data_IF_595960005427
#
_entry.id   IF_595960005427
#
_cell.length_a   1.000
_cell.length_b   1.000
_cell.length_c   1.000
_cell.angle_alpha   90.00
_cell.angle_beta   90.00
_cell.angle_gamma   90.00
#
_symmetry.space_group_name_H-M   'P 1'
#
loop_
_entity.id
_entity.type
_entity.pdbx_description
1 polymer ?
#
# COMPACT_ATOMS: atom_id res chain seq x y z
N UNK A 1 -26.56 19.78 -15.33
CA UNK A 1 -25.95 19.08 -13.86
C UNK A 1 -25.64 17.60 -13.56
N UNK A 2 -23.97 17.64 -14.04
CA UNK A 2 -23.42 15.78 -14.02
C UNK A 2 -22.82 16.31 -12.72
N UNK A 3 -23.32 15.17 -11.94
CA UNK A 3 -22.53 15.11 -10.57
C UNK A 3 -21.00 14.37 -10.40
N UNK A 4 -20.54 15.52 -10.51
CA UNK A 4 -18.71 14.55 -10.03
C UNK A 4 -19.04 13.51 -9.26
N UNK A 5 -18.72 12.02 -9.41
CA UNK A 5 -18.31 10.88 -8.04
C UNK A 5 -16.87 10.86 -8.10
N UNK A 6 -16.30 12.33 -7.09
CA UNK A 6 -15.31 11.60 -6.59
C UNK A 6 -15.24 10.55 -6.10
N UNK A 7 -14.22 9.51 -6.22
CA UNK A 7 -13.83 8.21 -5.28
C UNK A 7 -12.58 8.99 -4.60
N UNK A 8 -12.59 9.25 -3.49
CA UNK A 8 -11.62 9.58 -2.77
C UNK A 8 -11.63 8.58 -1.76
N UNK A 9 -10.31 7.60 -2.45
CA UNK A 9 -10.33 6.64 -1.14
C UNK A 9 -8.62 6.26 -0.79
N UNK A 10 -7.96 6.98 0.18
CA UNK A 10 -6.87 6.95 0.74
C UNK A 10 -6.57 6.22 1.91
N UNK A 11 -6.49 5.10 1.74
CA UNK A 11 -6.22 4.46 3.44
C UNK A 11 -4.86 4.01 3.31
N UNK A 12 -4.16 4.68 4.25
CA UNK A 12 -2.25 4.80 4.78
C UNK A 12 -3.12 3.22 5.46
N UNK A 13 -1.69 2.35 5.65
CA UNK A 13 -1.16 1.49 6.35
C UNK A 13 -1.93 1.66 7.53
N UNK A 14 -2.86 1.06 8.45
CA UNK A 14 -3.65 0.67 8.87
C UNK A 14 -4.10 1.61 10.16
N UNK A 15 -4.94 2.69 9.80
CA UNK A 15 -6.01 3.09 10.78
C UNK A 15 -7.12 1.74 10.57
N UNK A 16 -7.58 1.04 11.33
CA UNK A 16 -8.47 0.14 12.22
C UNK A 16 -10.35 1.21 12.41
N UNK A 17 -9.88 2.60 12.23
CA UNK A 17 -10.60 2.83 12.97
C UNK A 17 -11.49 4.29 11.29
N UNK A 18 -12.60 4.41 11.70
CA UNK A 18 -13.53 5.52 10.76
C UNK A 18 -14.25 5.25 9.54
N UNK A 19 -13.43 4.43 8.84
CA UNK A 19 -13.97 4.33 7.03
C UNK A 19 -14.28 3.50 6.94
N UNK A 20 -14.66 2.38 7.66
CA UNK A 20 -16.01 1.46 6.80
C UNK A 20 -16.97 2.67 6.46
N UNK A 21 -16.99 3.02 5.25
CA UNK A 21 -17.86 3.67 4.99
C UNK A 21 -19.47 2.53 4.90
N UNK A 22 -20.38 2.91 5.54
CA UNK A 22 -21.44 2.20 5.44
C UNK A 22 -22.68 2.21 4.76
N UNK A 23 -22.11 2.18 3.70
CA UNK A 23 -22.55 2.01 2.14
C UNK A 23 -21.95 1.07 1.63
N UNK A 24 -22.09 -0.29 2.02
CA UNK A 24 -22.71 -1.28 1.52
C UNK A 24 -22.87 -2.54 2.12
N UNK A 25 -24.43 -2.34 2.37
CA UNK A 25 -25.25 -3.92 2.35
C UNK A 25 -25.01 -5.07 2.43
N UNK A 26 -23.58 -5.30 3.50
CA UNK A 26 -22.92 -6.66 3.33
C UNK A 26 -24.15 -8.00 3.60
N UNK A 27 -25.05 -7.57 3.83
CA UNK A 27 -26.48 -8.29 3.48
C UNK A 27 -27.74 -7.90 4.00
N UNK A 28 -28.26 -7.55 2.44
CA UNK A 28 -29.50 -6.07 2.58
C UNK A 28 -30.36 -6.51 3.36
N UNK A 29 -31.04 -5.40 3.83
CA UNK A 29 -32.68 -5.03 4.09
C UNK A 29 -32.50 -3.83 3.93
N UNK A 30 -34.33 -3.04 3.42
CA UNK A 30 -34.22 -1.85 3.09
C UNK A 30 -34.83 -1.25 4.45
N UNK A 31 -33.70 -0.27 5.21
CA UNK A 31 -34.02 0.20 6.37
C UNK A 31 -33.99 1.14 5.84
N UNK A 32 -34.90 2.47 7.30
CA UNK A 32 -34.96 3.55 6.85
C UNK A 32 -34.07 4.98 7.48
N UNK A 33 -33.21 5.79 6.90
CA UNK A 33 -32.47 6.48 7.45
C UNK A 33 -32.60 6.88 9.29
N UNK A 34 -33.75 7.40 9.19
CA UNK A 34 -34.20 7.12 10.54
C UNK A 34 -33.59 5.98 11.91
N UNK A 35 -34.25 5.03 11.48
CA UNK A 35 -33.78 3.79 12.20
C UNK A 35 -32.27 2.87 11.86
N UNK A 36 -31.23 3.29 10.72
CA UNK A 36 -29.81 3.59 10.91
C UNK A 36 -29.19 4.22 12.08
N UNK A 37 -29.73 5.28 11.87
CA UNK A 37 -29.51 6.63 13.08
C UNK A 37 -29.84 5.66 14.81
N UNK A 38 -31.13 5.41 14.72
CA UNK A 38 -31.26 5.02 16.33
C UNK A 38 -30.27 3.56 16.50
N UNK A 39 -30.05 2.62 15.81
CA UNK A 39 -29.35 1.44 15.57
C UNK A 39 -27.71 1.98 15.62
N UNK A 40 -27.00 3.21 14.99
CA UNK A 40 -25.83 3.73 15.71
C UNK A 40 -25.46 4.13 17.06
N UNK A 41 -26.76 4.80 17.44
CA UNK A 41 -27.10 5.01 19.00
C UNK A 41 -26.94 4.07 19.42
N UNK A 42 -27.50 3.06 19.41
CA UNK A 42 -27.43 1.57 20.39
C UNK A 42 -26.48 0.69 20.39
N UNK A 43 -25.69 0.61 18.99
CA UNK A 43 -24.29 0.35 18.82
C UNK A 43 -23.34 1.01 19.98
N UNK A 44 -23.30 2.27 19.56
CA UNK A 44 -22.09 3.01 20.74
C UNK A 44 -22.41 2.89 21.88
N UNK A 45 -23.77 2.70 22.71
CA UNK A 45 -23.89 2.79 23.70
C UNK A 45 -23.99 1.10 24.51
N UNK A 46 -23.70 0.12 23.34
CA UNK A 46 -23.39 -1.30 23.52
C UNK A 46 -21.84 -1.47 23.72
N UNK A 47 -21.28 -0.84 22.13
CA UNK A 47 -18.99 -0.79 22.55
C UNK A 47 -19.19 -0.10 23.75
N UNK A 48 -19.58 0.86 24.44
CA UNK A 48 -19.23 1.35 25.79
C UNK A 48 -19.66 0.18 26.82
N UNK A 49 -20.29 -1.06 26.89
CA UNK A 49 -20.64 -2.22 27.24
C UNK A 49 -19.64 -3.46 27.13
N UNK A 50 -19.34 -3.40 25.77
CA UNK A 50 -18.33 -4.60 25.39
C UNK A 50 -17.01 -4.44 26.78
N UNK A 51 -16.87 -5.77 27.19
CA UNK A 51 -15.65 -6.20 27.71
C UNK A 51 -14.89 -7.57 26.94
N UNK A 52 -13.42 -6.82 26.40
CA UNK A 52 -13.12 -8.05 25.51
C UNK A 52 -12.58 -9.47 26.52
N UNK A 53 -12.59 -10.03 25.98
CA UNK A 53 -12.34 -11.88 26.92
C UNK A 53 -11.06 -11.68 26.22
N UNK A 54 -9.93 -11.15 27.41
CA UNK A 54 -8.31 -11.15 26.58
C UNK A 54 -7.51 -12.45 26.82
N UNK A 55 -8.06 -13.64 27.41
CA UNK A 55 -7.62 -15.19 27.53
C UNK A 55 -7.97 -15.82 26.13
N UNK A 56 -9.29 -15.35 25.49
CA UNK A 56 -9.84 -16.45 24.17
C UNK A 56 -9.49 -15.80 22.79
N UNK A 57 -9.03 -14.51 22.83
CA UNK A 57 -8.91 -13.04 21.77
C UNK A 57 -10.20 -12.71 21.45
N UNK A 58 -11.08 -12.81 22.23
CA UNK A 58 -12.65 -12.47 22.08
C UNK A 58 -13.62 -13.61 21.69
N UNK A 59 -12.77 -14.88 21.18
CA UNK A 59 -13.52 -15.88 20.79
C UNK A 59 -14.36 -16.61 21.36
N UNK A 60 -15.51 -17.33 21.09
CA UNK A 60 -16.49 -18.33 21.63
C UNK A 60 -16.50 -19.49 20.81
N UNK A 61 -15.78 -19.58 19.27
CA UNK A 61 -16.13 -20.56 18.59
C UNK A 61 -14.87 -21.37 18.10
N UNK A 62 -14.45 -22.77 18.79
CA UNK A 62 -13.24 -23.10 19.01
C UNK A 62 -12.72 -23.65 17.39
N UNK A 63 -11.89 -23.61 17.43
CA UNK A 63 -11.14 -23.91 15.80
C UNK A 63 -11.98 -24.60 15.00
N UNK A 64 -12.25 -26.16 15.76
CA UNK A 64 -12.50 -27.55 15.27
C UNK A 64 -14.06 -27.43 14.53
N UNK A 65 -15.13 -26.40 15.26
CA UNK A 65 -16.16 -25.53 15.06
C UNK A 65 -16.15 -25.12 13.90
N UNK A 66 -15.35 -24.42 13.14
CA UNK A 66 -15.52 -23.68 12.30
C UNK A 66 -15.38 -24.94 10.62
N UNK A 67 -16.57 -24.41 10.11
CA UNK A 67 -17.14 -26.09 8.86
C UNK A 67 -17.72 -25.39 7.79
N UNK A 68 -18.00 -25.86 7.03
CA UNK A 68 -18.65 -25.76 5.92
C UNK A 68 -19.86 -25.09 6.02
N UNK A 69 -20.72 -25.61 6.74
CA UNK A 69 -21.41 -25.56 7.58
C UNK A 69 -21.81 -24.45 7.89
N UNK A 70 -20.72 -23.59 8.86
CA UNK A 70 -20.82 -22.54 9.47
C UNK A 70 -20.84 -21.35 8.58
N UNK A 71 -19.59 -20.95 7.69
CA UNK A 71 -19.45 -20.06 6.42
C UNK A 71 -20.23 -20.60 5.41
N UNK A 72 -21.10 -21.38 5.50
CA UNK A 72 -22.77 -21.44 4.53
C UNK A 72 -23.45 -20.38 5.48
N UNK A 73 -23.50 -20.22 6.54
CA UNK A 73 -24.66 -19.22 7.50
C UNK A 73 -24.05 -17.93 7.20
N UNK A 74 -24.99 -17.23 7.68
CA UNK A 74 -24.40 -15.51 8.59
C UNK A 74 -23.40 -15.82 9.21
N UNK A 75 -23.39 -16.45 10.56
CA UNK A 75 -22.96 -17.14 11.54
C UNK A 75 -21.14 -16.71 11.38
N UNK A 76 -20.61 -17.40 10.10
CA UNK A 76 -19.29 -17.56 9.79
C UNK A 76 -18.66 -16.23 9.39
N UNK A 77 -18.98 -15.22 8.76
CA UNK A 77 -18.87 -13.95 8.32
C UNK A 77 -18.77 -13.03 8.98
N UNK A 78 -19.97 -13.44 10.23
CA UNK A 78 -20.08 -12.41 11.73
C UNK A 78 -19.35 -12.69 12.36
N UNK A 79 -18.62 -13.88 12.74
CA UNK A 79 -17.71 -13.83 13.87
C UNK A 79 -15.81 -13.50 13.50
N UNK A 80 -16.16 -13.98 11.80
CA UNK A 80 -14.53 -13.12 11.46
C UNK A 80 -14.48 -11.59 11.75
N UNK A 81 -15.89 -11.08 11.35
CA UNK A 81 -15.89 -9.57 12.07
C UNK A 81 -16.06 -9.17 12.94
N UNK A 82 -16.80 -10.15 14.03
CA UNK A 82 -16.48 -9.78 15.69
C UNK A 82 -15.34 -9.64 16.15
N UNK A 83 -14.28 -10.86 15.54
CA UNK A 83 -12.62 -11.07 15.21
C UNK A 83 -12.00 -10.10 15.19
N UNK A 84 -12.23 -9.20 14.13
CA UNK A 84 -11.44 -7.87 13.73
C UNK A 84 -11.94 -6.22 14.32
N UNK A 85 -13.37 -6.63 15.33
CA UNK A 85 -14.33 -5.24 16.05
C UNK A 85 -13.00 -5.75 17.10
N UNK A 86 -13.01 -7.08 17.98
CA UNK A 86 -11.95 -7.12 19.03
C UNK A 86 -10.97 -6.32 18.99
N UNK A 87 -9.80 -6.75 18.20
CA UNK A 87 -8.81 -6.64 17.90
C UNK A 87 -8.76 -5.04 17.95
N UNK A 88 -9.81 -4.21 17.13
CA UNK A 88 -10.17 -3.26 17.11
C UNK A 88 -9.72 -1.79 18.86
N UNK A 89 -10.99 -3.05 19.03
CA UNK A 89 -11.37 -2.66 20.68
C UNK A 89 -10.01 -2.42 21.39
N UNK A 90 -8.72 -3.85 21.92
CA UNK A 90 -7.87 -3.61 22.45
C UNK A 90 -6.84 -2.87 21.89
N UNK A 91 -6.89 -2.64 20.87
CA UNK A 91 -5.66 -1.64 20.21
C UNK A 91 -5.92 -0.11 20.61
N UNK A 92 -7.72 0.23 20.81
CA UNK A 92 -7.87 1.77 21.32
C UNK A 92 -7.39 2.02 22.53
N UNK A 93 -7.84 0.38 23.49
CA UNK A 93 -7.97 0.62 24.58
C UNK A 93 -6.56 0.78 25.62
N UNK A 94 -5.49 0.32 24.35
CA UNK A 94 -3.75 0.62 24.25
C UNK A 94 -3.60 1.82 24.28
N UNK A 95 -3.89 2.68 23.16
CA UNK A 95 -3.77 3.40 22.83
C UNK A 95 -4.64 4.61 24.36
N UNK A 96 -5.63 4.12 24.73
CA UNK A 96 -6.05 5.16 25.64
C UNK A 96 -5.42 5.19 26.88
N UNK A 97 -4.18 4.17 27.12
CA UNK A 97 -3.64 3.36 28.26
C UNK A 97 -4.89 3.35 29.13
N UNK A 98 -5.61 2.27 29.06
CA UNK A 98 -6.62 1.69 30.04
C UNK A 98 -6.60 0.11 30.22
N UNK A 99 -5.24 -0.32 29.25
CA UNK A 99 -5.27 -1.70 29.88
C UNK A 99 -4.43 -1.81 30.88
N UNK A 100 -5.04 -2.82 31.78
CA UNK A 100 -3.80 -3.26 32.99
C UNK A 100 -2.43 -3.49 32.87
N UNK A 101 -1.89 -3.86 33.57
CA UNK A 101 -0.44 -3.78 33.62
C UNK A 101 -0.09 -5.23 33.10
N UNK A 102 -0.86 -6.15 33.36
CA UNK A 102 -0.89 -7.86 33.13
C UNK A 102 -1.43 -7.81 31.36
N UNK A 103 -2.48 -6.91 31.21
CA UNK A 103 -2.82 -7.11 29.48
C UNK A 103 -2.05 -6.66 29.04
N UNK A 104 -0.87 -5.33 29.24
CA UNK A 104 -0.07 -4.40 28.56
C UNK A 104 0.99 -5.70 28.16
N UNK A 105 1.27 -6.47 29.04
CA UNK A 105 2.65 -7.21 28.98
C UNK A 105 2.54 -8.10 28.05
N UNK A 106 0.90 -9.07 27.77
CA UNK A 106 0.36 -9.85 27.15
C UNK A 106 -0.23 -9.41 25.65
N UNK A 107 -0.02 -8.20 25.34
CA UNK A 107 -1.05 -7.91 24.38
C UNK A 107 -0.21 -8.13 22.46
N UNK A 108 0.92 -8.87 22.63
CA UNK A 108 1.76 -9.23 22.17
C UNK A 108 1.35 -10.98 21.66
N UNK A 109 1.16 -11.30 22.40
CA UNK A 109 0.64 -12.66 22.42
C UNK A 109 -1.19 -12.85 22.47
N UNK A 110 -1.49 -11.84 22.20
CA UNK A 110 -2.93 -11.39 21.73
C UNK A 110 -2.92 -11.06 20.55
N UNK A 111 -2.30 -10.47 20.57
CA UNK A 111 -2.06 -10.04 18.70
C UNK A 111 -1.95 -11.23 18.02
N UNK A 112 -1.02 -12.17 18.13
CA UNK A 112 -0.72 -13.35 17.20
C UNK A 112 -1.94 -14.67 17.36
N UNK A 113 -2.80 -14.38 18.83
CA UNK A 113 -3.63 -15.28 19.03
C UNK A 113 -4.70 -15.14 17.81
N UNK A 114 -4.97 -13.50 18.19
CA UNK A 114 -6.28 -12.71 17.50
C UNK A 114 -5.88 -12.73 15.77
N UNK A 115 -5.07 -12.28 15.26
CA UNK A 115 -4.57 -12.56 13.72
C UNK A 115 -4.15 -14.15 13.23
N UNK A 116 -3.92 -14.94 14.20
CA UNK A 116 -4.03 -16.04 13.58
C UNK A 116 -5.39 -17.03 13.34
N UNK A 117 -6.13 -16.36 14.08
CA UNK A 117 -7.51 -16.86 14.63
C UNK A 117 -8.46 -16.58 13.15
N UNK A 118 -8.14 -14.96 12.99
CA UNK A 118 -8.99 -14.93 11.77
C UNK A 118 -8.30 -15.22 10.23
N UNK A 119 -6.90 -15.61 9.96
CA UNK A 119 -6.22 -15.95 9.06
C UNK A 119 -6.53 -17.47 9.50
N UNK A 120 -6.94 -18.54 9.36
CA UNK A 120 -7.51 -19.11 9.59
C UNK A 120 -9.38 -19.50 9.36
N UNK A 121 -10.00 -18.37 9.85
CA UNK A 121 -11.31 -18.08 9.46
C UNK A 121 -10.94 -17.65 7.97
N UNK A 122 -10.25 -17.40 7.43
CA UNK A 122 -9.99 -16.79 6.18
C UNK A 122 -9.99 -17.88 5.40
N UNK A 123 -8.94 -18.70 5.38
CA UNK A 123 -8.42 -19.55 4.99
C UNK A 123 -9.49 -20.62 4.81
N UNK A 124 -10.53 -20.99 5.67
CA UNK A 124 -11.57 -22.12 5.74
C UNK A 124 -12.85 -21.76 4.88
N UNK A 125 -12.45 -20.40 4.59
CA UNK A 125 -13.84 -19.49 4.22
C UNK A 125 -13.40 -19.35 2.37
N UNK A 126 -12.31 -19.44 2.23
CA UNK A 126 -11.97 -19.39 0.89
C UNK A 126 -11.37 -20.89 0.09
N UNK A 127 -11.52 -21.89 0.93
CA UNK A 127 -11.91 -23.80 0.63
C UNK A 127 -13.01 -23.74 0.82
N UNK A 128 -14.15 -23.21 1.01
CA UNK A 128 -15.79 -23.30 1.65
C UNK A 128 -16.27 -23.10 -0.17
N UNK A 129 -15.54 -21.52 -0.61
CA UNK A 129 -15.69 -21.08 -1.17
C UNK A 129 -15.48 -21.72 -2.86
N UNK A 130 -14.31 -22.46 -2.86
CA UNK A 130 -13.76 -23.00 -3.78
C UNK A 130 -15.13 -24.19 -4.36
N UNK A 131 -15.33 -24.64 -3.13
CA UNK A 131 -16.72 -25.72 -3.64
C UNK A 131 -17.84 -25.55 -3.96
N UNK A 132 -18.36 -24.40 -3.94
CA UNK A 132 -19.57 -23.88 -4.32
C UNK A 132 -19.79 -23.25 -5.52
N UNK A 133 -18.61 -22.43 -6.15
CA UNK A 133 -18.75 -21.87 -7.58
C UNK A 133 -19.25 -20.53 -7.65
N UNK A 134 -19.47 -19.70 -6.85
CA UNK A 134 -19.34 -18.11 -6.64
C UNK A 134 -18.61 -17.51 -5.61
N UNK A 135 -18.14 -16.65 -6.00
CA UNK A 135 -16.86 -15.78 -4.68
C UNK A 135 -18.10 -14.66 -4.75
N UNK A 136 -18.77 -14.43 -3.88
CA UNK A 136 -19.40 -13.21 -3.11
C UNK A 136 -18.15 -12.84 -1.74
N UNK A 137 -17.33 -11.49 -2.31
CA UNK A 137 -16.24 -10.95 -1.91
C UNK A 137 -14.63 -11.80 -1.15
N UNK A 138 -13.89 -12.80 -2.34
CA UNK A 138 -13.32 -13.38 -1.90
C UNK A 138 -11.59 -12.46 -1.52
N UNK A 139 -11.98 -11.39 -2.68
CA UNK A 139 -10.94 -10.75 -2.67
C UNK A 139 -10.36 -9.67 -1.07
N UNK A 140 -11.64 -9.31 -0.27
CA UNK A 140 -11.57 -8.71 0.93
C UNK A 140 -10.89 -9.71 2.08
N UNK A 141 -11.28 -10.98 1.75
CA UNK A 141 -11.14 -12.14 2.45
C UNK A 141 -9.21 -12.50 2.04
N UNK A 142 -8.89 -12.33 0.80
CA UNK A 142 -7.52 -12.34 0.62
C UNK A 142 -6.65 -11.42 1.37
N UNK A 143 -7.20 -9.87 0.91
CA UNK A 143 -6.62 -8.89 1.93
C UNK A 143 -6.19 -8.97 2.90
N UNK A 144 -7.88 -9.20 3.93
CA UNK A 144 -7.62 -9.83 5.53
C UNK A 144 -6.71 -10.62 6.21
N UNK A 145 -6.76 -11.66 4.89
CA UNK A 145 -5.19 -12.95 5.31
C UNK A 145 -3.82 -12.62 5.46
N UNK A 146 -4.00 -11.76 4.39
CA UNK A 146 -2.66 -10.96 3.95
C UNK A 146 -2.12 -10.27 5.55
N UNK A 147 -3.23 -9.02 5.32
CA UNK A 147 -2.98 -8.05 6.45
C UNK A 147 -2.62 -8.95 8.18
N UNK A 148 -3.36 -9.80 8.18
CA UNK A 148 -3.03 -10.61 9.65
C UNK A 148 -1.93 -11.69 9.29
N UNK A 149 -1.00 -11.98 8.23
CA UNK A 149 0.19 -12.80 8.14
C UNK A 149 1.31 -11.36 8.15
N UNK A 150 1.03 -10.16 7.71
CA UNK A 150 2.18 -8.72 7.88
C UNK A 150 1.99 -8.40 9.25
N UNK A 151 1.12 -8.51 9.78
CA UNK A 151 1.53 -7.90 11.42
C UNK A 151 1.77 -8.89 12.35
N UNK A 152 1.71 -10.64 11.43
CA UNK A 152 2.49 -11.89 12.42
C UNK A 152 4.01 -11.83 11.81
N UNK A 153 4.02 -10.72 11.34
CA UNK A 153 5.86 -11.19 10.41
C UNK A 153 5.78 -12.35 9.17
N UNK A 154 4.79 -12.75 9.24
CA UNK A 154 4.56 -14.22 8.24
C UNK A 154 5.42 -13.55 6.97
N UNK A 155 5.92 -12.84 6.10
CA UNK A 155 5.51 -11.92 5.15
C UNK A 155 5.76 -13.20 3.91
N UNK A 156 6.69 -13.90 3.99
CA UNK A 156 6.91 -15.29 3.07
C UNK A 156 5.47 -16.01 2.84
N UNK A 157 4.51 -15.96 4.09
CA UNK A 157 3.24 -17.04 3.45
C UNK A 157 2.42 -16.14 3.20
N UNK A 158 2.56 -14.65 2.66
CA UNK A 158 1.67 -13.54 2.03
C UNK A 158 1.14 -13.86 0.09
N UNK A 159 2.86 -14.67 -0.24
CA UNK A 159 2.75 -14.67 -1.85
C UNK A 159 1.46 -15.68 -2.35
N UNK A 160 0.91 -16.65 -1.84
CA UNK A 160 0.21 -17.51 -2.57
C UNK A 160 -1.48 -16.67 -2.41
N UNK A 161 -1.59 -15.59 -1.54
CA UNK A 161 -2.68 -14.98 -1.44
C UNK A 161 -2.49 -13.60 -2.34
N UNK A 162 -1.74 -13.24 -2.52
CA UNK A 162 -0.95 -11.92 -3.22
C UNK A 162 -0.84 -12.14 -4.75
N UNK A 163 -1.04 -13.62 -5.56
CA UNK A 163 -0.93 -13.71 -6.35
C UNK A 163 -2.71 -14.28 -6.95
N UNK A 164 -3.60 -14.35 -5.71
CA UNK A 164 -5.11 -14.21 -6.32
C UNK A 164 -5.58 -13.17 -5.90
N UNK A 165 -4.78 -11.64 -5.81
CA UNK A 165 -5.36 -10.73 -5.52
C UNK A 165 -5.48 -9.99 -6.94
N UNK A 166 -6.89 -10.68 -7.51
CA UNK A 166 -6.91 -9.51 -9.15
C UNK A 166 -7.03 -8.18 -8.38
N UNK A 167 -6.25 -7.09 -8.63
CA UNK A 167 -6.64 -5.74 -8.83
C UNK A 167 -7.61 -5.54 -9.53
N UNK A 168 -8.40 -4.93 -9.06
CA UNK A 168 -9.62 -4.12 -10.29
C UNK A 168 -9.69 -2.75 -9.79
N UNK A 169 -9.31 -2.29 -8.65
CA UNK A 169 -9.57 -1.28 -7.88
C UNK A 169 -8.52 -0.51 -7.60
N UNK A 170 -8.02 0.96 -7.56
CA UNK A 170 -7.07 1.86 -7.02
C UNK A 170 -6.63 1.45 -6.23
N UNK A 171 -7.45 1.08 -5.10
CA UNK A 171 -6.50 0.75 -3.29
C UNK A 171 -6.11 -0.02 -3.63
N UNK A 172 -6.82 -1.45 -4.19
CA UNK A 172 -5.86 -2.94 -4.31
C UNK A 172 -4.74 -2.83 -5.00
N UNK A 173 -4.69 -1.77 -6.45
CA UNK A 173 -3.14 -1.68 -6.83
C UNK A 173 -2.11 -1.69 -6.35
N UNK A 174 -2.28 -0.38 -5.25
CA UNK A 174 -1.44 -0.12 -3.92
C UNK A 174 -0.72 -0.68 -3.34
N UNK A 175 -1.86 -1.65 -2.72
CA UNK A 175 -2.28 -3.10 -1.75
C UNK A 175 -1.16 -3.96 -2.48
N UNK A 176 -1.86 -4.80 -3.66
CA UNK A 176 -1.29 -5.97 -4.12
C UNK A 176 0.85 -5.23 -4.44
N UNK A 177 1.19 -4.17 -5.08
CA UNK A 177 2.24 -3.47 -5.17
C UNK A 177 3.15 -3.30 -4.05
N UNK A 178 2.40 -3.13 -2.96
CA UNK A 178 3.28 -3.10 -1.96
C UNK A 178 3.79 -4.82 -0.85
N UNK A 179 2.64 -5.56 -1.26
CA UNK A 179 3.02 -6.94 -0.82
C UNK A 179 4.13 -7.16 -1.73
N UNK A 180 3.82 -7.04 -2.92
CA UNK A 180 5.17 -7.79 -3.87
C UNK A 180 6.54 -6.64 -3.49
N UNK A 181 6.06 -5.69 -2.71
CA UNK A 181 7.81 -4.64 -2.14
C UNK A 181 7.67 -5.56 -0.84
N UNK A 182 7.03 -5.89 -0.15
CA UNK A 182 7.39 -6.81 1.05
C UNK A 182 7.67 -7.95 0.60
N UNK A 183 7.57 -8.48 -0.64
CA UNK A 183 7.86 -9.61 -0.67
C UNK A 183 9.27 -10.24 -1.49
N UNK A 184 9.74 -8.61 -1.82
CA UNK A 184 11.45 -8.04 -2.34
C UNK A 184 11.00 -8.67 -4.18
N UNK A 185 9.73 -8.66 -4.36
CA UNK A 185 9.58 -9.17 -5.67
C UNK A 185 9.71 -7.44 -6.20
N UNK A 186 10.66 -7.28 -6.38
CA UNK A 186 10.49 -5.49 -7.12
C UNK A 186 10.22 -5.54 -8.28
N UNK A 187 10.30 -5.99 -9.44
CA UNK A 187 9.97 -6.44 -10.96
C UNK A 187 8.37 -6.17 -10.68
N UNK A 188 7.61 -6.99 -10.01
CA UNK A 188 5.91 -7.82 -9.97
C UNK A 188 5.65 -6.26 -9.12
N UNK A 189 6.33 -5.79 -8.31
CA UNK A 189 5.72 -4.53 -7.55
C UNK A 189 5.56 -3.14 -8.50
N UNK A 190 6.73 -2.88 -9.32
CA UNK A 190 7.10 -1.83 -10.40
C UNK A 190 5.85 -2.07 -11.13
N UNK A 191 5.71 -3.50 -11.99
CA UNK A 191 4.69 -3.49 -13.06
C UNK A 191 3.13 -3.03 -12.64
N UNK A 192 3.21 -3.24 -11.20
CA UNK A 192 1.67 -2.64 -10.69
C UNK A 192 1.79 -1.91 -10.99
N UNK A 193 2.15 -0.68 -10.42
CA UNK A 193 2.31 0.98 -10.23
C UNK A 193 2.62 1.47 -11.37
N UNK A 194 3.25 1.17 -12.36
CA UNK A 194 3.40 1.43 -14.02
C UNK A 194 1.82 0.68 -14.18
N UNK A 195 1.26 0.14 -14.42
CA UNK A 195 -0.08 -0.34 -14.92
C UNK A 195 -1.01 0.45 -13.87
N UNK A 196 -0.94 1.08 -12.87
CA UNK A 196 -1.91 1.68 -11.94
C UNK A 196 -1.78 3.40 -12.79
N UNK A 197 -0.36 4.05 -12.72
CA UNK A 197 -0.16 5.18 -12.90
C UNK A 197 -0.51 4.97 -14.75
N UNK A 198 -0.32 4.06 -15.30
CA UNK A 198 -0.86 3.93 -16.71
C UNK A 198 -2.77 4.23 -16.73
N UNK A 199 -3.49 3.92 -15.66
CA UNK A 199 -4.75 4.10 -15.50
C UNK A 199 -5.27 5.18 -15.12
N UNK A 200 -4.33 5.94 -13.73
CA UNK A 200 -4.69 6.79 -12.94
C UNK A 200 -4.52 8.21 -13.34
N UNK A 201 -3.44 7.98 -14.67
CA UNK A 201 -3.24 9.31 -15.39
C UNK A 201 -1.79 9.62 -14.39
N UNK A 202 -0.72 9.08 -14.07
CA UNK A 202 0.15 9.75 -13.11
C UNK A 202 0.27 9.79 -11.70
N UNK A 203 -0.22 9.09 -10.68
CA UNK A 203 -0.29 9.23 -9.27
C UNK A 203 1.28 9.34 -8.42
N UNK A 204 1.44 10.64 -8.11
CA UNK A 204 2.61 10.77 -7.18
C UNK A 204 2.89 9.51 -6.16
N UNK A 205 2.12 9.29 -5.64
CA UNK A 205 2.17 8.14 -4.44
C UNK A 205 2.75 6.73 -5.07
N UNK A 206 2.53 6.56 -6.30
CA UNK A 206 3.28 5.62 -6.91
C UNK A 206 4.35 6.02 -7.44
N UNK A 207 4.84 7.21 -7.74
CA UNK A 207 6.26 7.56 -8.01
C UNK A 207 7.01 7.75 -6.55
N UNK A 208 6.38 8.05 -5.83
CA UNK A 208 7.29 7.81 -4.52
C UNK A 208 7.63 6.40 -3.91
N UNK A 209 6.15 5.79 -3.99
CA UNK A 209 6.28 3.93 -3.83
C UNK A 209 7.31 3.16 -4.90
N UNK A 210 7.67 3.59 -5.99
CA UNK A 210 8.43 3.04 -7.74
C UNK A 210 10.07 3.85 -6.93
N UNK A 211 10.24 5.55 -6.56
CA UNK A 211 11.40 5.73 -6.06
C UNK A 211 12.16 5.01 -5.19
N UNK A 212 11.28 4.57 -3.83
CA UNK A 212 11.49 3.76 -2.77
C UNK A 212 12.37 2.72 -2.88
N UNK A 213 11.54 1.91 -3.91
CA UNK A 213 12.02 0.50 -4.33
C UNK A 213 13.33 0.70 -5.19
N UNK A 214 13.91 1.46 -5.72
CA UNK A 214 14.88 1.79 -6.84
C UNK A 214 15.79 2.22 -5.67
N UNK A 215 15.73 3.44 -4.22
CA UNK A 215 16.10 3.50 -3.30
C UNK A 215 16.76 2.34 -2.49
N UNK A 216 15.88 1.46 -2.21
CA UNK A 216 16.60 0.38 -1.54
C UNK A 216 17.55 -0.11 -2.25
N UNK A 217 17.12 -0.79 -3.34
CA UNK A 217 18.21 -1.63 -4.51
C UNK A 217 19.43 -0.82 -4.49
N UNK A 218 19.42 0.12 -4.77
CA UNK A 218 20.74 0.87 -4.49
C UNK A 218 21.16 1.04 -3.25
N UNK A 219 20.71 1.22 -1.60
CA UNK A 219 21.61 1.22 -0.99
C UNK A 219 22.09 -0.14 -0.90
N UNK A 220 21.16 -1.11 -0.77
CA UNK A 220 21.51 -2.96 -0.93
C UNK A 220 22.62 -2.87 -1.34
N UNK A 221 23.12 -2.49 -2.89
CA UNK A 221 24.15 -2.59 -3.32
C UNK A 221 25.36 -1.87 -3.17
N UNK A 222 24.78 -0.64 -2.98
CA UNK A 222 25.93 0.71 -2.51
C UNK A 222 26.68 -0.02 -0.50
N UNK A 223 25.83 -0.46 0.08
CA UNK A 223 26.30 -1.40 1.11
C UNK A 223 27.56 -2.54 0.86
N UNK A 224 27.13 -3.11 -0.15
CA UNK A 224 28.01 -4.26 -0.52
C UNK A 224 29.30 -3.84 -1.29
N UNK A 225 29.06 -2.71 -1.81
CA UNK A 225 30.40 -2.02 -2.69
C UNK A 225 30.75 -1.38 -1.85
N UNK A 226 30.50 -0.68 -0.89
CA UNK A 226 31.59 0.05 0.11
C UNK A 226 32.45 -1.05 0.82
N UNK A 227 31.64 -1.96 1.21
CA UNK A 227 32.77 -3.23 1.81
C UNK A 227 33.83 -3.65 1.01
N UNK A 228 33.85 -3.39 -0.14
CA UNK A 228 34.50 -4.47 -1.19
C UNK A 228 35.20 -3.40 -2.08
N UNK A 229 35.18 -2.04 -2.21
CA UNK A 229 35.58 -1.03 -2.85
C UNK A 229 35.97 -1.22 -4.43
N UNK A 230 34.71 -1.46 -4.89
CA UNK A 230 34.20 -1.25 -5.97
C UNK A 230 33.74 0.35 -6.61
N UNK A 231 33.82 0.13 -7.83
CA UNK A 231 33.41 0.96 -8.86
C UNK A 231 31.92 1.06 -8.41
N UNK A 232 30.63 2.73 -8.77
CA UNK A 232 29.38 2.67 -8.07
C UNK A 232 28.59 2.46 -9.47
N UNK A 233 27.78 1.43 -9.90
CA UNK A 233 26.70 1.85 -10.75
C UNK A 233 26.08 2.78 -10.37
N UNK A 234 25.81 3.85 -11.43
CA UNK A 234 25.19 4.76 -10.22
C UNK A 234 23.35 4.72 -11.13
N UNK A 235 22.81 3.51 -12.26
CA UNK A 235 21.69 3.75 -12.71
C UNK A 235 20.35 3.58 -12.15
N UNK A 236 20.24 2.93 -10.93
CA UNK A 236 19.42 3.16 -9.74
C UNK A 236 19.64 4.44 -9.10
N UNK A 237 20.19 5.04 -8.71
CA UNK A 237 20.60 6.24 -8.17
C UNK A 237 19.87 7.35 -9.23
N UNK A 238 20.12 7.09 -10.51
CA UNK A 238 19.79 8.32 -11.17
C UNK A 238 18.32 7.75 -11.16
N UNK A 239 18.03 6.98 -11.35
CA UNK A 239 16.02 6.12 -11.20
C UNK A 239 15.54 6.56 -10.49
N UNK A 240 15.87 6.73 -8.98
CA UNK A 240 15.11 6.83 -7.69
C UNK A 240 14.84 8.73 -7.93
N UNK A 241 16.42 9.05 -8.51
CA UNK A 241 16.06 10.85 -7.98
C UNK A 241 14.83 11.18 -8.88
N UNK A 242 14.91 10.64 -10.13
CA UNK A 242 14.07 10.89 -11.20
C UNK A 242 12.61 10.92 -10.68
N UNK A 243 12.07 9.15 -10.23
CA UNK A 243 11.13 8.95 -9.41
C UNK A 243 10.64 10.02 -8.54
N UNK A 244 11.61 10.56 -7.35
CA UNK A 244 10.95 11.20 -6.20
C UNK A 244 10.91 12.90 -6.57
N UNK A 245 11.59 13.33 -8.08
CA UNK A 245 11.58 14.71 -8.81
C UNK A 245 9.86 14.24 -9.36
N UNK A 246 9.69 13.61 -10.31
CA UNK A 246 8.42 13.09 -10.63
C UNK A 246 7.38 13.78 -9.74
N UNK A 247 7.33 12.74 -8.42
CA UNK A 247 6.62 12.39 -7.21
C UNK A 247 6.38 13.93 -6.69
N UNK A 248 7.23 14.54 -6.66
CA UNK A 248 7.30 16.34 -5.86
C UNK A 248 6.35 17.17 -6.93
N UNK A 249 7.11 17.19 -8.25
CA UNK A 249 6.36 18.19 -8.81
C UNK A 249 4.86 17.61 -9.58
N UNK A 250 4.30 16.77 -9.42
CA UNK A 250 2.82 16.11 -8.94
C UNK A 250 2.24 16.30 -8.03
N UNK A 251 2.63 16.37 -7.26
CA UNK A 251 2.15 16.79 -5.51
C UNK A 251 2.24 18.40 -5.60
N UNK A 252 3.25 19.00 -5.97
CA UNK A 252 3.30 20.35 -6.13
C UNK A 252 1.65 21.03 -6.80
N UNK A 253 1.62 20.41 -8.33
CA UNK A 253 0.96 20.23 -9.18
C UNK A 253 -0.64 20.32 -8.40
N UNK A 254 -1.22 19.35 -8.14
CA UNK A 254 -2.38 19.19 -6.75
C UNK A 254 -2.22 20.16 -6.02
N UNK A 255 -1.22 20.41 -4.97
CA UNK A 255 -1.57 21.34 -4.17
C UNK A 255 -1.76 22.55 -4.43
N UNK A 256 -1.47 23.01 -6.29
CA UNK A 256 -2.30 24.19 -6.30
C UNK A 256 -3.64 24.01 -6.30
N UNK A 257 -4.01 22.94 -7.14
CA UNK A 257 -5.53 22.83 -7.58
C UNK A 257 -6.26 22.15 -6.09
N UNK A 258 -5.70 22.08 -5.17
CA UNK A 258 -6.60 21.43 -4.03
C UNK A 258 -6.55 22.07 -2.82
N UNK A 259 -6.62 23.67 -2.71
CA UNK A 259 -6.39 24.42 -1.37
C UNK A 259 -6.93 24.05 -0.49
N UNK A 260 -7.18 22.91 0.26
CA UNK A 260 -7.68 22.38 1.57
C UNK A 260 -6.48 22.58 2.70
N UNK A 261 -7.16 21.97 4.02
CA UNK A 261 -6.24 22.29 5.56
C UNK A 261 -5.91 20.94 5.12
N UNK A 262 -6.42 19.66 4.80
CA UNK A 262 -5.81 18.78 4.62
C UNK A 262 -4.67 18.45 4.00
N UNK A 263 -5.13 19.25 2.66
CA UNK A 263 -3.88 19.30 1.63
C UNK A 263 -2.52 19.45 1.80
N UNK A 264 -3.01 20.93 3.03
CA UNK A 264 -1.35 20.76 3.69
C UNK A 264 -0.72 20.23 4.59
N UNK A 265 -1.01 19.44 5.56
CA UNK A 265 -0.95 18.44 6.08
C UNK A 265 -0.23 17.44 5.49
N UNK A 266 -0.72 17.19 4.20
CA UNK A 266 -0.31 15.81 3.29
C UNK A 266 0.78 16.36 2.44
N UNK A 267 1.08 17.76 2.66
CA UNK A 267 1.82 18.23 1.89
C UNK A 267 2.90 18.39 2.69
N UNK A 268 2.91 19.13 4.11
CA UNK A 268 4.04 19.17 5.19
C UNK A 268 4.65 17.75 5.13
N UNK A 269 4.01 16.84 5.15
CA UNK A 269 4.28 15.61 5.93
C UNK A 269 4.95 14.67 4.56
N UNK A 270 4.46 14.66 3.27
CA UNK A 270 5.10 14.10 2.39
C UNK A 270 6.25 14.82 1.67
N UNK A 271 6.00 16.50 0.97
CA UNK A 271 7.40 16.69 0.54
C UNK A 271 8.17 17.11 1.42
N UNK A 272 8.08 17.33 2.64
CA UNK A 272 9.44 17.20 3.64
C UNK A 272 10.59 16.15 3.23
N UNK A 273 10.18 14.99 2.95
CA UNK A 273 11.05 13.56 2.91
C UNK A 273 11.63 14.01 1.38
N UNK A 274 10.77 14.18 0.66
CA UNK A 274 11.44 14.04 -1.15
C UNK A 274 11.95 15.66 -1.29
N UNK A 275 11.63 16.82 -0.14
CA UNK A 275 13.00 17.90 -0.55
C UNK A 275 14.37 17.63 0.11
N UNK A 276 14.31 16.65 1.69
CA UNK A 276 15.50 16.01 1.70
C UNK A 276 16.53 15.60 0.90
N UNK A 277 15.79 14.41 0.14
CA UNK A 277 16.52 13.65 -1.18
C UNK A 277 16.55 14.64 -2.17
N UNK A 278 16.05 15.88 -2.10
CA UNK A 278 16.43 16.37 -3.08
C UNK A 278 17.83 17.27 -3.16
N UNK A 279 17.95 17.63 -1.47
CA UNK A 279 19.03 18.65 -1.29
C UNK A 279 20.21 17.95 -1.08
N UNK A 280 20.05 16.67 -0.67
CA UNK A 280 21.20 15.54 -0.29
C UNK A 280 21.90 15.11 -1.85
N UNK A 281 20.92 15.47 -2.98
CA UNK A 281 21.67 15.93 -4.34
C UNK A 281 21.46 17.44 -5.10
N UNK A 282 22.22 17.73 -4.75
CA UNK A 282 22.35 19.54 -5.16
C UNK A 282 21.99 19.84 -6.66
N UNK A 283 22.85 18.79 -7.94
CA UNK A 283 22.67 18.23 -8.72
C UNK A 283 21.83 17.83 -9.44
N UNK A 284 20.96 17.74 -8.62
CA UNK A 284 19.61 16.77 -8.98
C UNK A 284 18.61 16.95 -10.59
N UNK A 285 18.63 18.52 -10.71
CA UNK A 285 18.05 18.75 -12.45
C UNK A 285 19.01 18.21 -13.25
N UNK A 286 20.33 19.01 -13.26
CA UNK A 286 20.97 18.30 -13.88
C UNK A 286 21.10 16.87 -13.92
N UNK A 287 21.21 15.89 -13.26
CA UNK A 287 21.09 14.41 -13.37
C UNK A 287 19.74 14.12 -14.05
N UNK A 288 18.57 14.88 -13.69
CA UNK A 288 17.20 14.27 -14.48
C UNK A 288 17.18 14.90 -16.03
N UNK A 289 17.75 16.17 -16.59
CA UNK A 289 17.95 16.25 -18.01
C UNK A 289 18.74 15.18 -18.46
N UNK A 290 19.70 14.93 -17.94
CA UNK A 290 20.60 14.33 -18.64
C UNK A 290 20.70 12.43 -18.61
N UNK A 291 19.87 12.11 -17.75
CA UNK A 291 19.30 10.96 -17.78
C UNK A 291 17.93 10.88 -18.75
N UNK A 292 17.37 11.48 -18.53
CA UNK A 292 15.85 11.96 -19.63
C UNK A 292 16.72 11.80 -20.91
N UNK A 293 18.00 12.47 -20.92
CA UNK A 293 18.43 12.49 -22.49
C UNK A 293 18.91 11.01 -22.65
N UNK A 294 19.90 10.13 -22.34
CA UNK A 294 19.82 9.05 -22.15
C UNK A 294 19.57 8.32 -23.44
N UNK A 295 20.57 7.79 -24.32
CA UNK A 295 20.36 7.24 -25.78
C UNK A 295 19.32 5.67 -24.95
N UNK A 296 19.11 5.23 -26.06
CA UNK A 296 18.45 3.75 -25.54
C UNK A 296 20.16 2.72 -25.41
N UNK A 297 21.05 2.77 -26.14
CA UNK A 297 22.60 2.43 -26.76
C UNK A 297 22.99 2.70 -24.89
N UNK A 298 23.27 3.96 -24.61
CA UNK A 298 23.65 4.23 -23.48
C UNK A 298 23.17 3.73 -22.22
N UNK A 299 21.54 3.62 -22.44
CA UNK A 299 20.77 2.70 -21.36
C UNK A 299 21.47 1.05 -21.10
N UNK A 300 21.17 1.02 -21.96
CA UNK A 300 21.90 -0.72 -22.14
C UNK A 300 23.07 -0.59 -21.66
N UNK A 301 24.04 -0.26 -21.94
CA UNK A 301 25.29 0.24 -21.37
C UNK A 301 25.24 0.05 -20.05
N UNK A 302 24.24 1.43 -19.34
CA UNK A 302 24.30 1.31 -18.09
C UNK A 302 23.47 -0.14 -17.17
N UNK A 303 22.43 -0.36 -17.54
CA UNK A 303 21.55 -1.97 -17.49
C UNK A 303 22.57 -3.00 -17.49
N UNK A 304 23.46 -3.25 -18.42
CA UNK A 304 24.80 -4.06 -18.38
C UNK A 304 25.65 -4.39 -17.56
N UNK A 305 26.25 -2.68 -17.07
CA UNK A 305 27.23 -2.73 -16.09
C UNK A 305 26.91 -2.82 -14.83
N UNK A 306 25.77 -2.31 -14.36
CA UNK A 306 24.70 -2.49 -13.47
C UNK A 306 24.38 -4.59 -12.63
N UNK A 307 23.61 -5.01 -13.80
CA UNK A 307 24.06 -6.37 -13.44
C UNK A 307 24.95 -7.11 -13.79
N UNK A 308 25.98 -6.38 -14.25
CA UNK A 308 27.42 -7.20 -13.95
C UNK A 308 27.92 -7.10 -12.71
N UNK A 309 27.61 -6.13 -11.96
CA UNK A 309 27.95 -5.45 -10.43
C UNK A 309 27.37 -6.37 -9.72
N UNK A 310 26.16 -6.37 -9.57
CA UNK A 310 25.28 -7.33 -9.14
C UNK A 310 26.18 -8.87 -9.33
N UNK A 311 25.65 -9.59 -10.19
CA UNK A 311 26.99 -10.98 -10.82
C UNK A 311 28.19 -11.04 -9.78
N UNK A 312 29.03 -10.28 -10.09
CA UNK A 312 30.05 -10.22 -8.89
C UNK A 312 29.78 -10.11 -7.52
N UNK A 313 28.52 -9.35 -6.70
CA UNK A 313 28.70 -8.88 -5.59
C UNK A 313 27.37 -9.83 -4.86
N UNK A 314 26.19 -10.76 -5.90
CA UNK A 314 25.23 -11.41 -4.45
C UNK A 314 25.34 -12.71 -5.33
N UNK A 315 24.50 -13.30 -4.91
CA UNK A 315 23.98 -14.48 -5.19
C UNK A 315 22.91 -14.96 -6.45
N UNK A 316 22.62 -15.91 -7.04
CA UNK A 316 21.95 -16.27 -8.27
C UNK A 316 20.45 -15.21 -7.80
N UNK A 317 19.77 -15.93 -6.16
CA UNK A 317 18.44 -15.43 -5.93
C UNK A 317 18.63 -13.86 -5.90
N UNK A 318 19.46 -13.64 -5.01
CA UNK A 318 19.47 -11.81 -5.32
C UNK A 318 19.62 -11.62 -6.36
N UNK A 319 20.46 -11.72 -7.74
CA UNK A 319 20.81 -11.04 -8.73
C UNK A 319 19.30 -11.26 -9.42
N UNK A 320 18.18 -12.24 -9.76
CA UNK A 320 16.93 -12.46 -10.09
C UNK A 320 16.20 -11.54 -9.40
N UNK A 321 16.01 -10.87 -7.59
CA UNK A 321 15.36 -10.18 -7.67
C UNK A 321 15.89 -8.80 -7.17
N UNK A 322 17.33 -8.30 -7.62
CA UNK A 322 17.52 -6.94 -7.70
C UNK A 322 17.83 -6.48 -9.57
N UNK A 323 17.89 -7.59 -10.23
CA UNK A 323 18.06 -7.18 -11.88
C UNK A 323 16.31 -7.09 -12.04
N UNK A 324 16.03 -5.79 -12.92
CA UNK A 324 14.75 -5.10 -13.21
C UNK A 324 14.86 -5.32 -14.78
N UNK A 325 13.60 -5.75 -15.50
CA UNK A 325 13.45 -5.93 -16.74
C UNK A 325 13.62 -4.54 -17.49
N UNK A 326 14.51 -4.17 -18.57
CA UNK A 326 14.60 -3.10 -19.67
C UNK A 326 13.71 -2.53 -19.44
N UNK A 327 12.73 -3.09 -20.48
CA UNK A 327 10.88 -2.44 -20.54
C UNK A 327 10.68 -1.04 -19.39
N UNK A 328 10.89 -1.75 -18.24
CA UNK A 328 10.64 -1.02 -16.75
C UNK A 328 11.21 0.39 -16.49
N UNK A 329 12.20 0.11 -16.57
CA UNK A 329 13.49 1.03 -16.53
C UNK A 329 13.21 2.22 -17.81
N UNK A 330 12.77 1.74 -18.70
CA UNK A 330 12.43 2.42 -20.04
C UNK A 330 11.33 3.50 -19.59
N UNK A 331 10.04 2.56 -19.46
CA UNK A 331 8.69 3.06 -18.61
C UNK A 331 8.92 4.15 -17.66
N UNK A 332 10.43 3.90 -16.71
CA UNK A 332 10.23 5.23 -16.08
C UNK A 332 11.23 6.37 -16.17
N UNK A 333 11.69 6.15 -17.44
CA UNK A 333 13.01 7.44 -17.87
C UNK A 333 11.70 8.10 -18.97
N UNK A 334 10.98 7.31 -19.67
CA UNK A 334 9.90 7.93 -20.94
C UNK A 334 8.64 8.43 -19.86
N UNK A 335 8.20 8.03 -18.95
CA UNK A 335 7.22 9.02 -17.85
C UNK A 335 7.38 9.92 -17.04
N UNK A 336 8.97 9.62 -16.67
CA UNK A 336 9.63 10.84 -16.35
C UNK A 336 9.93 11.83 -17.30
N UNK A 337 10.11 12.18 -18.33
CA UNK A 337 10.19 13.06 -19.22
C UNK A 337 8.89 13.79 -19.67
N UNK A 338 7.42 13.08 -19.24
CA UNK A 338 6.34 13.79 -19.48
C UNK A 338 5.93 14.97 -19.40
N UNK A 339 6.32 14.66 -17.45
CA UNK A 339 5.65 15.76 -16.84
C UNK A 339 6.84 17.20 -16.27
N UNK A 340 8.13 16.56 -16.69
CA UNK A 340 8.89 17.26 -16.03
C UNK A 340 8.93 18.69 -17.48
N UNK A 341 8.45 18.40 -18.56
CA UNK A 341 8.77 19.63 -19.56
C UNK A 341 7.05 20.19 -19.09
N UNK A 342 6.19 19.65 -19.05
CA UNK A 342 4.90 20.23 -18.61
C UNK A 342 4.71 21.33 -17.40
N UNK A 343 5.58 20.60 -16.31
CA UNK A 343 5.78 21.67 -15.09
C UNK A 343 6.83 22.82 -15.10
N UNK A 344 7.59 22.66 -16.35
CA UNK A 344 8.08 24.00 -16.52
C UNK A 344 7.85 24.86 -17.74
N UNK A 345 6.58 24.63 -18.16
CA UNK A 345 5.62 25.76 -18.65
C UNK A 345 5.08 26.77 -17.78
N UNK A 346 4.36 26.70 -16.34
CA UNK A 346 3.61 26.78 -15.96
C UNK A 346 4.29 27.31 -14.26
N UNK A 347 4.98 28.03 -14.24
CA UNK A 347 5.59 27.95 -12.75
C UNK A 347 5.53 29.45 -12.47
N UNK A 348 5.54 30.37 -13.59
CA UNK A 348 5.56 32.04 -13.25
C UNK A 348 3.96 32.52 -14.26
N UNK A 349 3.55 31.88 -15.30
CA UNK A 349 2.47 32.53 -15.69
C UNK A 349 0.67 32.63 -15.60
N UNK A 350 0.87 31.28 -14.66
CA UNK A 350 -0.61 30.93 -14.49
C UNK A 350 -1.28 30.98 -13.31
N UNK A 351 -0.85 31.72 -11.99
CA UNK A 351 -1.83 31.99 -11.14
C UNK A 351 -2.80 32.40 -11.23
N UNK A 352 -2.96 32.69 -12.84
CA UNK A 352 -4.65 33.55 -13.02
C UNK A 352 -5.37 32.48 -14.01
N UNK A 353 -4.56 31.54 -14.82
CA UNK A 353 -5.57 30.59 -15.98
C UNK A 353 -5.75 29.22 -15.61
N UNK A 354 -5.86 28.91 -14.13
CA UNK A 354 -6.40 27.44 -13.91
C UNK A 354 -7.70 27.80 -13.38
N UNK A 355 -8.30 28.83 -13.80
CA UNK A 355 -10.11 28.84 -13.49
C UNK A 355 -10.69 28.34 -14.84
N UNK A 356 -10.14 27.66 -15.61
CA UNK A 356 -10.91 27.23 -16.66
C UNK A 356 -10.41 26.19 -17.32
N UNK A 357 -10.38 24.94 -17.06
CA UNK A 357 -10.85 23.56 -17.87
C UNK A 357 -11.88 22.49 -16.47
N UNK A 358 -12.96 22.49 -17.41
CA UNK A 358 -13.83 21.75 -16.50
C UNK A 358 -14.00 20.06 -16.17
#
# INVERSE_FOLDING_TARGET
>A
MDMDIEAEEFHGIFHFAADIDDDDDFFGQSISKEERAMERMKKENSIATYRPQFLTGGYNVPKENISNVFFGSKNGPNVVKQAIEWYYLVMKMKENNTLTKDQSQNIELYNEISYQYIKDCCDKYLECNQSKGKLINEREILEIAIRCLIQMDRIIEIEPYVEKLDPKEPGLFTFSAKCYNLLKQYSKSLQIHQKYCDLRKNDYMSWIDMANIFKEINNFVMNRIYKLKHDIPDLYRLIYIICFVKAYKLLKVNKISKKTEYWNIVIDKELNPMQKVMDENPDYEKIVEKTLLITQEALEEKIKDFNKTLNELCNEEEVQRLSLPKEQIEWMIKHGKATIRESDLNDDENEASCLNIY
#
